data_IF_569586351041
#
_entry.id   IF_569586351041
#
_cell.length_a   1.000
_cell.length_b   1.000
_cell.length_c   1.000
_cell.angle_alpha   90.00
_cell.angle_beta   90.00
_cell.angle_gamma   90.00
#
_symmetry.space_group_name_H-M   'P 1'
#
loop_
_entity.id
_entity.type
_entity.pdbx_description
1 polymer ?
#
# COMPACT_ATOMS: atom_id res chain seq x y z
N UNK A 1 12.93 2.72 5.64
CA UNK A 1 11.49 3.38 5.78
C UNK A 1 10.15 2.57 5.09
N UNK A 2 9.21 1.65 6.06
CA UNK A 2 8.49 0.84 5.62
C UNK A 2 6.80 1.00 5.60
N UNK A 3 5.98 1.19 5.09
CA UNK A 3 4.63 1.60 5.06
C UNK A 3 3.50 0.27 5.25
N UNK A 4 2.90 0.31 6.02
CA UNK A 4 1.31 -0.50 6.07
C UNK A 4 0.29 -0.13 6.00
N UNK A 5 -0.13 -0.43 4.53
CA UNK A 5 -1.58 0.24 4.30
C UNK A 5 -2.88 -0.53 4.48
N UNK A 6 -3.75 -0.72 5.58
CA UNK A 6 -5.20 -0.93 5.25
C UNK A 6 -5.61 -0.60 4.23
N UNK A 7 -6.56 -1.12 3.17
CA UNK A 7 -7.05 0.21 2.29
C UNK A 7 -8.38 -0.75 1.67
N UNK A 8 -9.33 -0.38 1.97
CA UNK A 8 -11.00 -0.98 1.48
C UNK A 8 -11.68 -0.22 0.16
N UNK A 9 -11.88 -0.61 -1.03
CA UNK A 9 -12.27 0.25 -2.04
C UNK A 9 -13.63 -0.66 -2.52
N UNK A 10 -14.57 -0.38 -3.03
CA UNK A 10 -15.81 -0.96 -3.99
C UNK A 10 -16.40 0.50 -4.10
N UNK A 11 -18.36 0.32 -4.62
CA UNK A 11 -18.65 0.95 -4.60
C UNK A 11 -19.48 1.22 -3.85
N UNK A 12 -19.88 1.97 -2.90
CA UNK A 12 -20.84 2.63 -1.85
C UNK A 12 -20.43 1.97 -0.69
N UNK A 13 -18.96 2.55 0.06
CA UNK A 13 -18.35 1.90 1.26
C UNK A 13 -19.06 2.88 2.17
N UNK A 14 -19.34 2.44 2.99
CA UNK A 14 -19.67 2.96 4.12
C UNK A 14 -18.40 3.72 4.98
N UNK A 15 -18.05 4.86 5.02
CA UNK A 15 -16.73 5.22 5.22
C UNK A 15 -16.75 5.32 6.81
N UNK A 16 -17.88 6.14 7.31
CA UNK A 16 -17.82 6.42 8.78
C UNK A 16 -17.55 5.07 9.81
N UNK A 17 -18.75 4.02 8.79
CA UNK A 17 -18.42 2.88 9.56
C UNK A 17 -17.26 2.53 9.88
N UNK A 18 -16.49 2.34 8.54
CA UNK A 18 -15.23 1.85 8.58
C UNK A 18 -14.44 2.53 9.39
N UNK A 19 -14.16 3.61 9.33
CA UNK A 19 -13.37 4.54 10.37
C UNK A 19 -13.85 4.36 12.05
N UNK A 20 -14.94 4.27 12.01
CA UNK A 20 -15.52 3.46 13.84
C UNK A 20 -15.03 2.02 14.02
N UNK A 21 -14.86 1.25 13.35
CA UNK A 21 -14.71 -0.14 13.35
C UNK A 21 -13.30 -0.03 13.39
N UNK A 22 -12.08 0.74 12.62
CA UNK A 22 -10.94 0.87 12.58
C UNK A 22 -10.45 1.93 13.56
N UNK A 23 -10.89 2.31 14.30
CA UNK A 23 -10.93 3.58 15.69
C UNK A 23 -10.38 5.02 15.15
N UNK A 24 -10.09 4.68 14.09
CA UNK A 24 -9.24 6.41 13.72
C UNK A 24 -9.61 6.83 12.28
N UNK A 25 -9.58 7.82 11.66
CA UNK A 25 -9.99 8.75 10.94
C UNK A 25 -8.95 8.16 9.63
N UNK A 26 -9.46 8.09 8.46
CA UNK A 26 -8.45 7.52 7.22
C UNK A 26 -7.63 8.29 6.99
N UNK A 27 -6.50 8.45 6.89
CA UNK A 27 -6.29 9.34 6.17
C UNK A 27 -6.10 10.08 4.53
N UNK A 28 -6.94 8.62 4.18
CA UNK A 28 -7.02 8.96 2.41
C UNK A 28 -8.58 8.46 2.33
N UNK A 29 -9.18 9.44 2.21
CA UNK A 29 -10.98 8.93 1.57
C UNK A 29 -11.08 9.79 0.04
N UNK A 30 -11.62 8.61 -0.51
CA UNK A 30 -11.92 9.19 -1.85
C UNK A 30 -13.54 8.55 -2.16
N UNK A 31 -14.49 9.19 -3.42
CA UNK A 31 -15.82 9.04 -3.80
C UNK A 31 -14.94 8.45 -5.46
N UNK A 32 -15.90 7.62 -6.15
CA UNK A 32 -15.87 6.94 -7.39
C UNK A 32 -16.15 8.36 -8.42
N UNK A 33 -15.42 8.35 -9.45
CA UNK A 33 -15.34 9.58 -9.80
C UNK A 33 -14.24 10.58 -9.38
N UNK A 34 -14.05 10.99 -8.65
CA UNK A 34 -13.13 11.87 -7.92
C UNK A 34 -12.32 11.98 -8.85
N UNK A 35 -11.69 13.35 -9.05
CA UNK A 35 -10.20 13.67 -9.61
C UNK A 35 -9.22 13.79 -8.33
N UNK A 36 -8.17 13.45 -7.77
CA UNK A 36 -7.31 14.12 -7.13
C UNK A 36 -5.72 14.04 -7.75
N UNK A 37 -5.14 15.04 -7.00
CA UNK A 37 -3.37 15.02 -7.29
C UNK A 37 -2.98 14.65 -6.42
N UNK A 38 -1.53 13.63 -7.21
CA UNK A 38 -1.02 12.74 -6.53
C UNK A 38 0.57 13.26 -6.70
N UNK A 39 1.02 12.89 -5.93
CA UNK A 39 3.05 12.78 -6.02
C UNK A 39 2.78 12.04 -7.64
N UNK A 40 2.30 11.30 -8.35
CA UNK A 40 2.46 10.84 -9.67
C UNK A 40 1.75 11.60 -10.70
N UNK A 41 1.02 12.58 -10.42
CA UNK A 41 -0.02 13.27 -11.18
C UNK A 41 -1.83 12.81 -10.99
N UNK A 42 -2.40 13.60 -11.51
CA UNK A 42 -3.98 13.54 -11.89
C UNK A 42 -4.26 11.88 -11.68
N UNK A 43 -5.37 11.49 -10.76
CA UNK A 43 -5.74 9.71 -10.76
C UNK A 43 -7.56 10.40 -10.58
N UNK A 44 -8.00 9.67 -11.45
CA UNK A 44 -9.74 9.80 -11.38
C UNK A 44 -9.86 8.49 -11.00
N UNK A 45 -10.14 8.43 -9.82
CA UNK A 45 -11.00 6.95 -9.32
C UNK A 45 -12.13 6.61 -9.88
N UNK A 46 -11.99 5.23 -10.01
CA UNK A 46 -13.08 4.65 -10.87
C UNK A 46 -14.05 3.79 -9.65
N UNK A 47 -13.77 3.90 -8.23
CA UNK A 47 -14.62 3.24 -6.92
C UNK A 47 -14.19 4.11 -6.10
N UNK A 48 -15.08 3.75 -4.88
CA UNK A 48 -14.63 4.64 -3.61
C UNK A 48 -13.44 3.82 -2.96
N UNK A 49 -12.77 4.14 -1.88
CA UNK A 49 -12.07 4.05 -1.31
C UNK A 49 -11.87 4.67 -0.41
N UNK A 50 -11.21 3.95 0.92
CA UNK A 50 -10.48 4.33 1.88
C UNK A 50 -9.26 3.67 2.35
N UNK A 51 -8.51 4.29 2.91
CA UNK A 51 -7.04 3.65 3.42
C UNK A 51 -6.87 4.44 4.64
N UNK A 52 -5.96 3.35 5.27
CA UNK A 52 -5.20 3.92 6.52
C UNK A 52 -3.64 3.15 6.80
N UNK A 53 -2.93 4.39 6.59
CA UNK A 53 -1.61 4.00 6.46
C UNK A 53 -0.80 4.21 7.86
N UNK A 54 -0.09 3.74 7.84
CA UNK A 54 1.14 4.04 9.21
C UNK A 54 2.68 3.42 8.68
N UNK A 55 3.70 4.27 8.93
CA UNK A 55 4.99 4.00 9.05
C UNK A 55 5.25 3.14 9.77
N UNK A 56 6.14 2.22 9.54
CA UNK A 56 7.14 1.27 9.74
C UNK A 56 8.76 1.76 10.15
N UNK A 57 9.54 2.04 11.18
CA UNK A 57 10.63 2.26 11.60
C UNK A 57 11.15 1.15 10.46
N UNK A 58 12.22 1.56 9.94
CA UNK A 58 13.05 0.60 9.26
C UNK A 58 14.06 -1.03 10.46
N UNK A 59 14.05 -0.51 11.48
CA UNK A 59 14.51 -1.53 12.25
C UNK A 59 13.64 -2.61 13.05
N UNK A 60 12.43 -1.65 12.79
CA UNK A 60 11.22 -2.15 13.69
C UNK A 60 11.00 -3.98 13.35
N UNK A 61 10.09 -4.52 14.12
CA UNK A 61 9.71 -5.82 13.45
C UNK A 61 8.60 -5.73 12.54
N UNK A 62 8.63 -5.83 11.50
CA UNK A 62 6.95 -5.71 10.62
C UNK A 62 6.06 -7.18 10.97
N UNK A 63 6.58 -8.11 11.28
CA UNK A 63 5.46 -8.75 11.70
C UNK A 63 4.31 -8.42 13.07
N UNK A 64 4.99 -7.43 13.96
CA UNK A 64 4.47 -6.65 15.14
C UNK A 64 3.29 -5.72 14.38
N UNK A 65 3.99 -4.91 13.30
CA UNK A 65 3.51 -3.83 13.14
C UNK A 65 1.84 -4.37 12.66
N UNK A 66 2.03 -5.04 11.50
CA UNK A 66 1.31 -6.16 10.68
C UNK A 66 -0.05 -6.64 12.12
N UNK A 67 0.42 -7.45 12.64
CA UNK A 67 -0.38 -8.31 13.96
C UNK A 67 -1.18 -6.74 14.47
N UNK A 68 -0.18 -5.70 14.97
CA UNK A 68 -1.06 -4.54 16.08
C UNK A 68 -2.11 -3.85 14.96
N UNK A 69 -2.36 -3.99 13.54
CA UNK A 69 -3.49 -3.28 12.79
C UNK A 69 -4.06 -4.50 12.55
N UNK A 70 -3.68 -5.56 12.05
CA UNK A 70 -4.91 -6.95 12.00
C UNK A 70 -5.22 -7.14 13.30
N UNK A 71 -5.12 -7.29 14.35
CA UNK A 71 -5.42 -7.36 15.89
C UNK A 71 -6.69 -5.97 15.88
N UNK A 72 -6.46 -4.92 15.80
CA UNK A 72 -7.56 -4.00 15.46
C UNK A 72 -9.09 -4.35 14.57
N UNK A 73 -8.38 -4.69 13.27
CA UNK A 73 -9.89 -5.69 12.95
C UNK A 73 -10.07 -6.57 13.07
N UNK A 74 -9.36 -7.19 13.72
CA UNK A 74 -9.97 -8.53 14.65
C UNK A 74 -10.92 -8.56 15.20
N UNK A 75 -10.76 -7.47 16.39
CA UNK A 75 -12.11 -7.35 17.26
C UNK A 75 -13.22 -6.62 16.00
N UNK A 76 -13.14 -6.47 14.94
CA UNK A 76 -14.50 -6.29 14.43
C UNK A 76 -14.31 -7.26 13.23
N UNK A 77 -14.11 -8.24 13.44
CA UNK A 77 -13.69 -9.54 12.59
C UNK A 77 -15.20 -9.70 11.44
N UNK A 78 -16.10 -9.81 11.96
CA UNK A 78 -17.25 -10.33 11.73
C UNK A 78 -17.95 -9.24 10.23
N UNK A 79 -17.39 -7.63 11.14
CA UNK A 79 -17.75 -6.55 10.25
C UNK A 79 -16.89 -6.59 8.83
N UNK A 80 -15.64 -7.17 8.99
CA UNK A 80 -14.55 -7.15 7.62
C UNK A 80 -14.65 -8.27 7.24
N UNK A 81 -14.89 -9.24 7.72
CA UNK A 81 -15.50 -10.63 7.20
C UNK A 81 -16.91 -10.13 5.84
N UNK A 82 -17.84 -9.35 5.99
CA UNK A 82 -18.70 -9.29 5.43
C UNK A 82 -18.52 -7.97 4.58
N UNK A 83 -17.33 -7.27 4.56
CA UNK A 83 -16.95 -5.77 3.73
C UNK A 83 -16.38 -6.90 2.25
N UNK A 84 -15.50 -7.80 2.93
CA UNK A 84 -14.67 -8.52 2.11
C UNK A 84 -15.19 -9.25 1.12
N UNK A 85 -16.64 -9.86 1.47
CA UNK A 85 -17.57 -9.96 0.74
C UNK A 85 -17.73 -9.03 -0.90
N UNK A 86 -18.44 -7.67 -0.14
CA UNK A 86 -18.28 -6.47 -0.61
C UNK A 86 -18.09 -5.76 -1.39
N UNK A 87 -16.76 -5.80 -1.21
CA UNK A 87 -15.20 -4.92 -1.14
C UNK A 87 -14.29 -5.49 -1.04
N UNK A 88 -13.52 -5.07 -2.17
CA UNK A 88 -11.98 -5.44 -1.95
C UNK A 88 -11.28 -4.96 -0.42
N UNK A 89 -11.07 -5.95 0.39
CA UNK A 89 -10.15 -5.53 1.87
C UNK A 89 -8.94 -6.12 1.88
N UNK A 90 -7.77 -4.92 1.46
CA UNK A 90 -6.33 -5.62 1.77
C UNK A 90 -5.38 -4.92 2.51
N UNK A 91 -4.19 -5.64 3.00
CA UNK A 91 -3.38 -5.21 3.44
C UNK A 91 -2.01 -4.56 2.81
N UNK A 92 -1.87 -3.76 2.55
CA UNK A 92 -0.95 -3.02 1.52
C UNK A 92 0.69 -2.66 2.52
N UNK A 93 1.50 -4.37 2.25
CA UNK A 93 2.90 -3.61 2.65
C UNK A 93 3.41 -3.09 1.97
N UNK A 94 3.99 -1.98 1.91
CA UNK A 94 5.12 -1.26 1.03
C UNK A 94 6.81 -0.74 1.26
N UNK A 95 7.70 -1.87 1.23
CA UNK A 95 8.73 -2.25 1.90
C UNK A 95 9.88 -1.77 0.87
N UNK A 96 10.50 -0.62 1.50
CA UNK A 96 11.51 0.10 0.72
C UNK A 96 13.35 0.17 1.42
N UNK A 97 13.85 -1.13 0.79
CA UNK A 97 15.00 -1.73 1.38
C UNK A 97 16.47 -0.91 1.25
N UNK A 98 16.96 -0.70 1.66
CA UNK A 98 17.96 0.15 1.37
C UNK A 98 19.42 -0.79 1.63
N UNK A 99 18.81 -2.47 1.45
CA UNK A 99 19.59 -3.51 0.83
C UNK A 99 18.84 -3.63 -0.24
N UNK A 100 19.95 -4.93 -1.42
CA UNK A 100 19.69 -6.04 -2.75
C UNK A 100 18.70 -6.44 -2.10
N UNK A 101 18.41 -7.04 -0.71
CA UNK A 101 17.89 -8.09 -0.67
C UNK A 101 16.91 -7.57 0.79
N UNK A 102 15.47 -7.96 1.27
CA UNK A 102 15.41 -7.97 2.74
C UNK A 102 13.86 -9.17 2.56
N UNK A 103 13.93 -9.36 3.71
CA UNK A 103 13.10 -10.67 3.96
C UNK A 103 11.82 -10.29 5.02
N UNK A 104 10.98 -10.16 4.55
CA UNK A 104 9.81 -9.69 4.94
C UNK A 104 9.13 -11.61 5.80
N UNK A 105 8.68 -11.90 7.00
CA UNK A 105 7.86 -13.04 7.69
C UNK A 105 7.10 -12.57 8.34
N UNK A 106 5.97 -13.01 8.43
CA UNK A 106 4.69 -12.94 8.89
C UNK A 106 4.36 -14.10 9.68
N UNK A 107 4.06 -14.25 11.20
CA UNK A 107 3.64 -15.39 12.00
C UNK A 107 2.56 -16.16 11.23
N UNK A 108 2.58 -17.40 11.40
CA UNK A 108 1.23 -17.99 11.13
C UNK A 108 0.08 -17.70 12.09
N UNK A 109 0.07 -17.24 12.98
CA UNK A 109 -1.27 -16.27 13.81
C UNK A 109 -1.52 -15.20 12.62
N UNK A 110 -0.43 -13.95 12.17
CA UNK A 110 -0.64 -12.86 12.35
C UNK A 110 -1.64 -13.34 10.57
N UNK A 111 -0.48 -14.27 9.97
CA UNK A 111 -1.94 -14.71 8.28
C UNK A 111 -2.87 -14.97 8.90
N UNK A 112 -3.66 -15.84 9.97
CA UNK A 112 -4.74 -16.76 10.07
C UNK A 112 -5.87 -15.58 10.56
N UNK A 113 -5.24 -14.36 11.36
CA UNK A 113 -6.17 -13.21 11.61
C UNK A 113 -6.41 -12.36 10.18
N UNK A 114 -5.82 -12.70 9.31
CA UNK A 114 -5.65 -11.43 8.19
C UNK A 114 -6.93 -12.05 7.57
N UNK A 115 -6.94 -13.85 7.30
CA UNK A 115 -7.60 -14.42 6.42
C UNK A 115 -9.05 -14.75 7.16
N UNK A 116 -9.15 -14.81 8.13
CA UNK A 116 -10.24 -14.49 9.26
C UNK A 116 -10.93 -13.24 8.81
N UNK A 117 -10.58 -12.47 8.74
CA UNK A 117 -10.94 -10.91 8.12
C UNK A 117 -11.41 -10.53 6.78
N UNK A 118 -11.31 -11.63 5.70
CA UNK A 118 -11.34 -11.91 4.65
C UNK A 118 -10.06 -11.15 3.70
N UNK A 119 -9.54 -10.65 4.53
CA UNK A 119 -8.39 -9.48 3.73
C UNK A 119 -7.32 -10.72 2.75
N UNK A 120 -7.10 -9.66 1.55
CA UNK A 120 -5.30 -9.98 1.30
C UNK A 120 -4.84 -9.50 1.37
N UNK A 121 -3.69 -10.10 0.81
CA UNK A 121 -1.90 -9.11 1.61
C UNK A 121 -1.25 -9.02 0.35
N UNK A 122 -0.84 -8.05 -0.06
CA UNK A 122 0.08 -7.66 -1.16
C UNK A 122 1.11 -6.85 -0.58
N UNK A 123 2.34 -7.30 -1.22
CA UNK A 123 3.63 -6.79 -0.67
C UNK A 123 4.33 -6.35 -1.88
N UNK A 124 4.34 -4.89 -1.89
CA UNK A 124 4.88 -3.77 -2.97
C UNK A 124 6.81 -3.68 -2.31
N UNK A 125 7.46 -4.54 -2.98
CA UNK A 125 9.15 -4.08 -2.89
C UNK A 125 9.84 -3.04 -4.02
N UNK A 126 10.48 -2.00 -3.47
CA UNK A 126 10.96 -0.35 -4.51
C UNK A 126 11.95 -0.44 -3.76
N UNK A 127 12.75 -1.26 -4.66
CA UNK A 127 14.15 -0.10 -4.38
C UNK A 127 14.28 1.57 -4.91
N UNK A 128 14.75 2.09 -4.18
CA UNK A 128 14.53 3.49 -4.46
C UNK A 128 16.03 3.93 -4.79
N UNK A 129 16.44 2.85 -5.09
CA UNK A 129 18.11 3.16 -5.86
C UNK A 129 18.08 3.86 -6.82
N UNK A 130 16.91 3.49 -8.11
CA UNK A 130 16.86 4.09 -9.48
C UNK A 130 16.43 5.48 -9.32
N UNK A 131 15.69 5.92 -8.03
CA UNK A 131 15.23 7.10 -7.90
C UNK A 131 16.12 8.38 -7.54
N UNK A 132 17.10 7.52 -6.60
CA UNK A 132 17.98 8.63 -5.98
C UNK A 132 19.56 8.18 -6.50
N UNK A 133 19.47 7.40 -7.53
CA UNK A 133 20.45 7.56 -8.48
C UNK A 133 20.72 8.44 -9.72
N UNK A 134 19.19 9.44 -9.87
CA UNK A 134 18.97 10.23 -10.96
C UNK A 134 18.88 9.20 -12.27
N UNK A 135 18.58 7.53 -11.95
CA UNK A 135 18.73 6.63 -13.04
C UNK A 135 17.01 6.73 -13.47
N UNK A 136 16.25 7.02 -12.44
CA UNK A 136 15.13 6.89 -12.91
C UNK A 136 14.31 7.96 -13.88
N UNK A 137 14.79 8.95 -14.30
CA UNK A 137 14.70 9.75 -15.64
C UNK A 137 15.48 9.90 -16.58
N UNK A 138 16.52 8.97 -16.42
CA UNK A 138 17.49 8.83 -17.54
C UNK A 138 17.04 7.39 -18.91
N UNK A 139 15.73 7.57 -19.21
CA UNK A 139 15.06 6.93 -20.68
C UNK A 139 15.02 8.19 -21.11
N UNK A 140 15.64 8.11 -22.75
CA UNK A 140 16.07 8.63 -23.30
C UNK A 140 16.62 10.10 -23.46
N UNK A 141 18.04 9.63 -23.38
CA UNK A 141 19.29 10.40 -24.16
C UNK A 141 20.22 10.08 -24.54
N UNK A 142 20.36 9.25 -25.31
CA UNK A 142 21.20 8.79 -26.22
C UNK A 142 21.05 7.70 -27.30
N UNK A 143 21.28 7.88 -28.14
CA UNK A 143 21.60 7.58 -29.32
C UNK A 143 22.19 8.35 -30.75
N UNK A 144 22.37 9.06 -30.90
CA UNK A 144 22.78 9.78 -32.18
C UNK A 144 24.03 10.89 -32.33
N UNK A 145 24.68 11.28 -31.29
CA UNK A 145 26.11 11.69 -31.81
C UNK A 145 27.43 10.58 -31.20
N UNK A 146 28.35 10.26 -31.83
CA UNK A 146 28.98 10.82 -33.23
C UNK A 146 30.02 10.21 -33.70
N UNK A 147 29.28 9.95 -35.42
CA UNK A 147 31.29 9.41 -35.77
C UNK A 147 31.41 10.85 -36.97
N UNK A 148 32.30 11.51 -36.54
CA UNK A 148 33.19 12.00 -37.77
C UNK A 148 34.27 11.35 -37.67
N UNK A 149 34.66 10.88 -38.91
CA UNK A 149 36.00 10.71 -39.89
C UNK A 149 36.34 11.21 -40.92
N UNK A 150 37.43 11.72 -41.02
CA UNK A 150 37.76 12.22 -41.88
C UNK A 150 38.21 11.34 -42.94
N UNK A 151 38.00 11.87 -44.32
CA UNK A 151 39.24 11.83 -45.58
C UNK A 151 38.88 12.83 -46.63
#
# INVERSE_FOLDING_TARGET
MHFLTLKITGNGIPFQEIETAVGRAAQFAYHAGETKDTRFGQVTYAEDGIAFGEEIAQDAEIDKAVRDLVQTCNRNQQLFAQWAQKYRVWLCLSVYPESVQMHVSLSAETLRQIAACGMEVTTSVMSLEPFYSGRAFAGEENSMAEKGVKT
#
